data_IF_369257651897
#
_entry.id   IF_369257651897
#
_cell.length_a   1.000
_cell.length_b   1.000
_cell.length_c   1.000
_cell.angle_alpha   90.00
_cell.angle_beta   90.00
_cell.angle_gamma   90.00
#
_symmetry.space_group_name_H-M   'P 1'
#
loop_
_entity.id
_entity.type
_entity.pdbx_description
1 polymer ?
#
# COMPACT_ATOMS: atom_id res chain seq x y z
N UNK A 1 4.51 7.43 -9.02
CA UNK A 1 4.24 6.31 -8.59
C UNK A 1 3.81 5.72 -9.64
N UNK A 2 2.49 6.01 -9.98
CA UNK A 2 1.17 5.36 -10.56
C UNK A 2 0.83 6.74 -11.36
N UNK A 3 -0.40 6.66 -12.44
CA UNK A 3 -0.92 7.71 -12.80
C UNK A 3 -2.47 7.60 -13.36
N UNK A 4 -3.53 8.55 -12.49
CA UNK A 4 -4.89 7.62 -13.29
C UNK A 4 -5.23 8.92 -13.29
N UNK A 5 -5.72 8.88 -14.62
CA UNK A 5 -7.06 9.63 -15.19
C UNK A 5 -6.19 11.24 -14.48
N UNK A 6 -4.73 11.43 -15.23
CA UNK A 6 -3.96 12.49 -15.17
C UNK A 6 -3.64 12.94 -13.83
N UNK A 7 -3.88 11.97 -12.55
CA UNK A 7 -3.46 12.47 -11.35
C UNK A 7 -2.50 11.76 -10.99
N UNK A 8 -1.65 12.23 -10.60
CA UNK A 8 -0.12 11.50 -9.90
C UNK A 8 -0.69 11.18 -8.92
N UNK A 9 0.04 9.71 -8.64
CA UNK A 9 -0.51 8.69 -6.95
C UNK A 9 0.70 8.33 -6.97
N UNK A 10 1.10 8.84 -5.82
CA UNK A 10 2.06 7.56 -4.77
C UNK A 10 1.82 6.96 -3.33
N UNK A 11 2.18 6.44 -2.73
CA UNK A 11 1.98 5.60 -1.69
C UNK A 11 3.12 6.41 -0.55
N UNK A 12 2.21 6.65 0.31
CA UNK A 12 2.95 7.40 1.62
C UNK A 12 2.76 6.47 3.40
N UNK A 13 3.26 5.80 4.01
CA UNK A 13 3.60 5.22 4.80
C UNK A 13 3.71 6.02 6.29
N UNK A 14 3.63 5.57 7.74
CA UNK A 14 3.93 5.74 8.87
C UNK A 14 3.11 4.95 9.10
N UNK A 15 3.93 4.65 10.98
CA UNK A 15 3.51 4.13 11.49
C UNK A 15 1.83 3.49 12.25
N UNK A 16 0.97 4.75 12.07
CA UNK A 16 -0.14 4.85 12.32
C UNK A 16 -0.83 4.69 11.36
N UNK A 17 -0.78 4.43 10.18
CA UNK A 17 -0.87 3.65 8.99
C UNK A 17 -0.69 2.15 9.03
N UNK A 18 -0.14 1.50 9.44
CA UNK A 18 0.64 0.58 9.46
C UNK A 18 -0.39 0.02 10.63
N UNK A 19 -0.22 0.35 12.04
CA UNK A 19 -0.94 0.05 12.77
C UNK A 19 -2.17 -0.25 12.77
N UNK A 20 -3.48 0.77 12.19
CA UNK A 20 -4.15 0.45 11.36
C UNK A 20 -5.03 -0.46 10.78
N UNK A 21 -3.93 -0.92 9.84
CA UNK A 21 -3.98 -2.09 8.84
C UNK A 21 -4.03 -3.16 9.97
N UNK A 22 -2.98 -3.16 10.75
CA UNK A 22 -3.29 -4.63 11.77
C UNK A 22 -4.54 -4.97 12.68
N UNK A 23 -4.48 -3.30 13.48
CA UNK A 23 -5.73 -3.69 14.04
C UNK A 23 -7.22 -4.26 12.94
N UNK A 24 -7.19 -3.78 11.82
CA UNK A 24 -8.55 -3.96 11.48
C UNK A 24 -8.20 -5.55 10.39
N UNK A 25 -7.32 -6.03 10.21
CA UNK A 25 -6.83 -7.10 9.67
C UNK A 25 -6.27 -8.40 10.78
N UNK A 26 -5.70 -7.98 12.07
CA UNK A 26 -5.71 -8.55 12.79
C UNK A 26 -4.69 -9.64 12.56
N UNK A 27 -3.68 -9.12 12.52
CA UNK A 27 -2.17 -9.63 11.62
C UNK A 27 -1.27 -8.88 11.91
N UNK A 28 -0.12 -9.30 12.13
CA UNK A 28 1.26 -8.42 11.96
C UNK A 28 1.63 -7.88 10.78
N UNK A 29 2.11 -6.80 10.50
CA UNK A 29 2.71 -6.91 8.94
C UNK A 29 3.91 -7.08 8.83
N UNK A 30 4.86 -7.12 9.94
CA UNK A 30 6.30 -7.34 10.06
C UNK A 30 6.11 -8.93 9.57
N UNK A 31 5.81 -9.87 10.52
CA UNK A 31 5.50 -11.64 10.23
C UNK A 31 4.79 -11.88 9.04
N UNK A 32 3.91 -10.52 8.48
CA UNK A 32 3.50 -11.60 6.99
C UNK A 32 4.11 -11.33 5.87
N UNK A 33 5.31 -10.02 6.41
CA UNK A 33 6.70 -9.90 5.34
C UNK A 33 7.20 -10.79 4.98
N UNK A 34 7.69 -11.24 6.55
CA UNK A 34 8.57 -12.27 6.60
C UNK A 34 8.57 -13.61 6.48
N UNK A 35 6.67 -14.13 6.45
CA UNK A 35 6.72 -15.01 6.07
C UNK A 35 6.52 -15.20 4.74
N UNK A 36 5.64 -14.32 4.04
CA UNK A 36 5.60 -14.74 2.80
C UNK A 36 6.87 -13.62 1.97
N UNK A 37 7.93 -13.26 2.70
CA UNK A 37 9.16 -12.50 1.42
C UNK A 37 8.45 -12.00 0.50
N UNK A 38 7.48 -10.87 1.30
CA UNK A 38 7.09 -9.87 0.65
C UNK A 38 5.70 -10.28 -0.49
N UNK A 39 5.50 -11.86 -0.78
CA UNK A 39 4.35 -11.78 -1.51
C UNK A 39 3.00 -11.89 -0.64
N UNK A 40 2.61 -11.18 -0.57
CA UNK A 40 1.32 -10.68 0.80
C UNK A 40 -0.21 -11.12 0.38
N UNK A 41 -0.91 -11.55 1.38
CA UNK A 41 -2.22 -12.11 0.63
C UNK A 41 -2.63 -10.77 -0.08
N UNK A 42 -3.92 -10.84 -0.90
CA UNK A 42 -4.33 -9.54 -1.69
C UNK A 42 -5.23 -8.94 -0.44
N UNK A 43 -5.68 -9.44 0.60
CA UNK A 43 -6.20 -8.69 1.64
C UNK A 43 -5.35 -8.19 2.46
N UNK A 44 -3.92 -8.29 2.65
CA UNK A 44 -2.91 -7.00 3.20
C UNK A 44 -2.50 -6.40 2.56
N UNK A 45 -2.64 -6.70 1.02
CA UNK A 45 -1.88 -6.07 -0.26
C UNK A 45 -2.93 -4.78 -0.48
N UNK A 46 -4.22 -4.90 -0.42
CA UNK A 46 -5.42 -4.30 -0.68
C UNK A 46 -4.87 -2.92 0.46
N UNK A 47 -5.29 -3.42 1.92
CA UNK A 47 -5.42 -2.92 2.62
C UNK A 47 -4.50 -1.59 3.02
N UNK A 48 -2.98 -2.74 2.54
CA UNK A 48 -2.02 -1.74 2.67
C UNK A 48 -1.92 -0.31 1.48
N UNK A 49 -1.96 -0.92 0.74
CA UNK A 49 -2.08 0.26 -0.75
C UNK A 49 -3.32 0.68 -0.87
N UNK A 50 -4.75 1.22 0.07
CA UNK A 50 -5.59 2.00 -0.16
C UNK A 50 -5.18 2.53 1.61
N UNK A 51 -4.62 2.69 2.72
CA UNK A 51 -4.30 3.15 3.28
C UNK A 51 -3.16 4.33 3.33
N UNK A 52 -2.28 3.24 2.05
CA UNK A 52 -1.05 4.60 2.14
C UNK A 52 -0.99 5.30 1.04
N UNK A 53 -2.69 5.10 -0.02
CA UNK A 53 -2.85 6.07 -1.44
C UNK A 53 -2.47 7.48 -0.83
N UNK A 54 -2.16 8.14 -1.74
CA UNK A 54 -1.83 9.60 -2.02
C UNK A 54 -1.68 10.36 -3.03
N UNK A 55 -2.82 11.32 -3.45
CA UNK A 55 -2.68 11.71 -4.66
C UNK A 55 -2.03 13.33 -4.77
N UNK A 56 -1.00 13.31 -5.59
CA UNK A 56 0.23 14.00 -5.37
C UNK A 56 -0.17 15.32 -6.25
N UNK A 57 -1.11 15.50 -7.04
CA UNK A 57 -1.49 16.20 -7.90
C UNK A 57 -2.37 17.15 -7.54
N UNK A 58 -3.31 16.06 -6.63
CA UNK A 58 -4.46 17.14 -5.34
C UNK A 58 -3.91 17.28 -4.16
N UNK A 59 -2.41 16.41 -3.97
CA UNK A 59 -2.54 17.41 -2.64
C UNK A 59 -2.82 16.43 -1.55
N UNK A 60 -3.71 15.45 -1.84
CA UNK A 60 -4.63 14.82 -0.54
C UNK A 60 -4.66 13.27 -0.60
N UNK A 61 -5.05 12.96 0.67
CA UNK A 61 -4.92 11.41 0.83
C UNK A 61 -6.24 10.77 -0.28
N UNK A 62 -6.43 9.82 -0.72
CA UNK A 62 -7.32 9.06 -1.14
C UNK A 62 -7.63 7.62 -0.39
N UNK A 63 -8.91 8.04 -0.06
CA UNK A 63 -9.28 7.11 1.08
C UNK A 63 -10.84 6.44 0.57
N UNK A 64 -11.40 5.18 0.87
CA UNK A 64 -12.65 4.51 0.85
C UNK A 64 -12.90 3.81 -0.29
N UNK A 65 -14.03 4.08 -1.11
CA UNK A 65 -14.02 3.38 -2.05
C UNK A 65 -13.38 3.43 -3.29
N UNK A 66 -13.03 5.23 -3.26
CA UNK A 66 -12.06 5.55 -4.25
C UNK A 66 -10.69 4.82 -4.62
N UNK A 67 -10.46 4.40 -3.05
CA UNK A 67 -8.85 4.37 -3.25
C UNK A 67 -8.77 2.33 -3.08
N UNK A 68 -9.71 1.23 -3.25
CA UNK A 68 -10.30 0.51 -3.69
C UNK A 68 -10.28 0.02 -5.21
N UNK A 69 -11.42 1.04 -5.70
CA UNK A 69 -11.14 1.24 -7.12
C UNK A 69 -10.71 1.74 -7.83
N UNK A 70 -9.30 2.58 -7.55
CA UNK A 70 -7.84 2.52 -8.08
C UNK A 70 -6.81 1.38 -7.92
N UNK A 71 -7.25 0.73 -6.28
CA UNK A 71 -6.11 -0.38 -6.24
C UNK A 71 -6.98 -1.66 -7.25
N UNK A 72 -8.26 -1.57 -7.77
CA UNK A 72 -8.20 -2.79 -8.13
C UNK A 72 -7.95 -2.50 -10.25
N UNK A 73 -8.06 -1.18 -10.11
CA UNK A 73 -7.53 -0.32 -11.44
C UNK A 73 -5.91 -0.87 -11.90
N UNK A 74 -5.29 -0.67 -10.70
CA UNK A 74 -4.23 -0.86 -10.97
C UNK A 74 -3.36 -2.44 -10.76
N UNK A 75 -4.33 -2.94 -10.44
CA UNK A 75 -3.68 -4.25 -10.18
C UNK A 75 -4.05 -5.19 -11.26
N UNK A 76 -5.06 -4.55 -12.04
CA UNK A 76 -5.20 -5.36 -13.26
C UNK A 76 -4.53 -4.65 -14.52
N UNK A 77 -4.09 -3.13 -14.06
CA UNK A 77 -2.45 -3.17 -15.21
C UNK A 77 -1.20 -3.55 -15.20
N UNK A 78 -1.04 -3.15 -13.71
CA UNK A 78 0.82 -3.43 -13.69
C UNK A 78 0.76 -4.75 -12.85
N UNK A 79 -0.10 -5.81 -12.53
CA UNK A 79 -0.36 -6.89 -12.37
C UNK A 79 0.27 -7.23 -10.55
N UNK A 80 -0.05 -8.45 -10.01
CA UNK A 80 0.02 -8.34 -8.87
C UNK A 80 1.70 -7.93 -8.04
N UNK A 81 2.61 -8.93 -8.60
CA UNK A 81 4.33 -8.47 -8.33
C UNK A 81 4.33 -6.98 -8.46
N UNK A 82 4.05 -6.18 -9.36
CA UNK A 82 4.17 -4.91 -9.54
C UNK A 82 3.96 -4.11 -8.40
N UNK A 83 2.47 -3.98 -8.25
CA UNK A 83 1.94 -3.88 -6.99
C UNK A 83 2.80 -4.27 -5.49
N UNK A 84 2.78 -5.29 -5.44
CA UNK A 84 2.81 -5.96 -3.81
C UNK A 84 4.74 -5.01 -4.12
N UNK A 85 5.23 -5.37 -5.22
CA UNK A 85 6.47 -4.74 -5.12
C UNK A 85 6.85 -3.27 -4.70
N UNK A 86 5.74 -2.17 -5.12
CA UNK A 86 5.76 -0.92 -4.75
C UNK A 86 5.27 -0.91 -3.70
N UNK A 87 4.30 -1.41 -2.94
CA UNK A 87 4.09 -1.61 -1.61
C UNK A 87 5.32 -1.85 -0.58
N UNK A 88 6.00 -3.01 -0.87
CA UNK A 88 7.64 -3.62 0.26
C UNK A 88 7.99 -1.94 0.04
N UNK A 89 8.21 -1.90 -0.98
CA UNK A 89 9.64 -0.87 -1.35
C UNK A 89 9.24 0.41 -0.72
N UNK A 90 8.20 0.83 -0.86
CA UNK A 90 7.95 2.38 -0.09
C UNK A 90 7.61 1.62 1.50
N UNK A 91 7.25 1.09 2.26
CA UNK A 91 7.72 0.65 3.41
C UNK A 91 9.13 0.81 3.97
N UNK A 92 9.71 0.04 3.11
CA UNK A 92 11.05 0.33 3.56
C UNK A 92 11.61 1.84 3.01
N UNK A 93 11.55 2.78 2.44
CA UNK A 93 12.02 3.90 2.04
C UNK A 93 11.33 4.66 3.29
N UNK A 94 9.90 4.42 3.72
CA UNK A 94 8.90 5.51 4.81
C UNK A 94 9.37 5.00 6.45
N UNK A 95 9.88 3.65 6.48
CA UNK A 95 9.75 2.54 7.57
C UNK A 95 11.14 2.05 7.88
N UNK A 96 11.84 2.22 7.62
CA UNK A 96 12.87 1.72 7.17
C UNK A 96 13.76 1.06 8.52
N UNK A 97 13.43 1.98 9.40
CA UNK A 97 14.15 1.53 11.00
C UNK A 97 13.48 0.28 11.35
N UNK A 98 12.01 -0.15 11.05
CA UNK A 98 11.34 -1.52 11.31
C UNK A 98 11.81 -2.09 10.99
N UNK A 99 13.14 -2.57 9.96
CA UNK A 99 13.37 -3.67 9.16
C UNK A 99 15.01 -3.61 9.33
N UNK A 100 15.46 -2.93 10.42
CA UNK A 100 16.63 -3.46 10.96
C UNK A 100 16.92 -4.42 11.98
#
# INVERSE_FOLDING_TARGET
>A
MFEVDNDNLDLRFNMQKVKTVEAMLKVSIMNELRNTQGMLSFQVLEALFTVGLYNETQEKTVAGKKAQDIFETLLRQEGYENIAAAVVTKLQEDLGFLFR
#
